data_IF_332614161716
#
_entry.id   IF_332614161716
#
_cell.length_a   1.000
_cell.length_b   1.000
_cell.length_c   1.000
_cell.angle_alpha   90.00
_cell.angle_beta   90.00
_cell.angle_gamma   90.00
#
_symmetry.space_group_name_H-M   'P 1'
#
loop_
_entity.id
_entity.type
_entity.pdbx_description
1 polymer ?
#
# COMPACT_ATOMS: atom_id res chain seq x y z
N UNK A 1 -27.03 -3.45 2.53
CA UNK A 1 -26.06 -3.55 1.99
C UNK A 1 -24.95 -3.99 2.57
N UNK A 2 -24.31 -5.75 2.18
CA UNK A 2 -23.56 -6.33 3.49
C UNK A 2 -22.32 -5.42 3.39
N UNK A 3 -21.81 -5.54 4.50
CA UNK A 3 -20.12 -5.10 4.20
C UNK A 3 -19.10 -5.59 3.61
N UNK A 4 -18.53 -5.09 2.99
CA UNK A 4 -17.51 -5.76 2.49
C UNK A 4 -16.19 -5.70 3.14
N UNK A 5 -16.03 -5.03 4.39
CA UNK A 5 -14.62 -5.11 5.12
C UNK A 5 -15.44 -5.20 6.30
N UNK A 6 -14.12 -5.65 7.44
CA UNK A 6 -14.59 -6.23 8.92
C UNK A 6 -13.98 -5.06 9.71
N UNK A 7 -14.11 -6.09 10.72
CA UNK A 7 -13.68 -4.56 11.86
C UNK A 7 -12.21 -3.59 11.83
N UNK A 8 -12.78 -3.11 11.97
CA UNK A 8 -11.53 -1.92 11.23
C UNK A 8 -9.99 -2.29 12.86
N UNK A 9 -9.08 -2.60 12.95
CA UNK A 9 -7.82 -2.48 13.84
C UNK A 9 -7.06 -0.93 13.26
N UNK A 10 -6.56 -0.57 14.52
CA UNK A 10 -5.63 0.87 13.96
C UNK A 10 -3.94 0.84 13.99
N UNK A 11 -3.47 1.68 13.50
CA UNK A 11 -1.86 1.92 13.52
C UNK A 11 -1.33 3.32 14.13
N UNK A 12 -0.63 3.72 14.67
CA UNK A 12 -0.09 5.00 14.17
C UNK A 12 1.06 5.30 13.36
N UNK A 13 1.11 5.70 12.19
CA UNK A 13 2.27 6.28 11.34
C UNK A 13 2.89 7.89 12.17
N UNK A 14 4.06 7.45 12.63
CA UNK A 14 4.66 9.15 12.85
C UNK A 14 5.10 10.16 11.50
N UNK A 15 4.77 10.80 11.88
CA UNK A 15 5.26 12.10 10.79
C UNK A 15 6.47 11.75 10.26
N UNK A 16 6.64 12.60 9.23
CA UNK A 16 7.87 12.38 8.35
C UNK A 16 8.27 14.01 7.79
N UNK A 17 9.41 14.01 7.35
CA UNK A 17 10.07 15.13 6.91
C UNK A 17 10.60 15.11 5.30
N UNK A 18 10.02 15.35 4.33
CA UNK A 18 10.44 15.02 2.82
C UNK A 18 10.52 13.73 2.49
N UNK A 19 9.88 12.67 2.11
CA UNK A 19 9.91 11.91 2.20
C UNK A 19 10.10 11.47 0.66
N UNK A 20 11.52 11.23 0.15
CA UNK A 20 11.28 10.99 -1.61
C UNK A 20 11.01 9.33 -1.53
N UNK A 21 10.02 9.14 -2.66
CA UNK A 21 9.49 8.09 -2.88
C UNK A 21 11.06 6.84 -3.61
N UNK A 22 11.47 7.98 -4.63
CA UNK A 22 11.95 6.86 -5.68
C UNK A 22 13.62 6.64 -4.55
N UNK A 23 13.95 7.07 -3.74
CA UNK A 23 15.27 6.90 -2.75
C UNK A 23 15.10 5.08 -1.99
N UNK A 24 14.07 4.90 -1.80
CA UNK A 24 13.55 3.39 -1.17
C UNK A 24 13.24 2.25 -2.14
N UNK A 25 13.32 2.76 -3.35
CA UNK A 25 12.82 1.22 -3.88
C UNK A 25 14.09 1.27 -5.37
N UNK A 26 15.32 1.70 -4.55
CA UNK A 26 16.73 1.02 -5.47
C UNK A 26 16.77 -0.43 -5.28
N UNK A 27 17.41 -0.17 -6.58
CA UNK A 27 18.09 -2.81 -6.44
C UNK A 27 19.28 -2.30 -5.78
N UNK A 28 19.23 -2.34 -4.48
CA UNK A 28 20.27 -3.27 -3.41
C UNK A 28 20.14 -4.56 -3.22
N UNK A 29 21.52 -4.65 -3.53
CA UNK A 29 21.60 -6.25 -3.62
C UNK A 29 22.12 -6.85 -2.32
N UNK A 30 22.73 -6.31 -1.46
CA UNK A 30 22.70 -5.82 -0.03
C UNK A 30 22.33 -7.19 0.66
N UNK A 31 22.93 -7.80 1.47
CA UNK A 31 22.78 -9.06 2.65
C UNK A 31 21.79 -8.39 3.87
N UNK A 32 22.33 -7.34 3.99
CA UNK A 32 21.62 -6.39 4.75
C UNK A 32 20.77 -5.45 4.93
N UNK A 33 19.77 -5.32 3.57
CA UNK A 33 18.63 -4.75 3.21
C UNK A 33 18.12 -4.71 3.87
N UNK A 34 16.84 -3.59 4.80
CA UNK A 34 15.60 -3.55 6.04
C UNK A 34 14.51 -4.29 5.35
N UNK A 35 14.41 -3.92 3.47
CA UNK A 35 13.43 -4.45 3.24
C UNK A 35 13.79 -5.58 2.09
N UNK A 36 13.36 -6.91 2.11
CA UNK A 36 13.68 -8.09 0.78
C UNK A 36 12.61 -7.12 -0.17
N UNK A 37 13.02 -6.72 -1.65
CA UNK A 37 11.85 -6.63 -2.68
C UNK A 37 12.22 -7.84 -3.81
N UNK A 38 11.44 -8.73 -3.67
CA UNK A 38 11.73 -9.88 -4.93
C UNK A 38 11.46 -8.77 -6.23
N UNK A 39 10.39 -8.26 -6.29
CA UNK A 39 9.63 -7.60 -7.75
C UNK A 39 8.86 -6.26 -7.44
N UNK A 40 9.13 -5.55 -8.63
CA UNK A 40 7.84 -4.29 -8.59
C UNK A 40 7.61 -4.21 -9.92
N UNK A 41 6.43 -4.16 -9.92
CA UNK A 41 6.25 -3.98 -11.38
C UNK A 41 6.07 -2.59 -12.38
N UNK A 42 5.65 -2.82 -13.61
CA UNK A 42 6.15 -2.01 -14.42
C UNK A 42 4.88 -0.52 -13.99
N UNK A 43 3.94 -1.04 -13.74
CA UNK A 43 2.86 0.12 -13.46
C UNK A 43 3.40 1.09 -12.14
N UNK A 44 3.57 0.33 -11.09
CA UNK A 44 4.53 0.87 -10.59
C UNK A 44 5.70 1.59 -10.74
N UNK A 45 6.74 0.98 -11.13
CA UNK A 45 7.79 2.02 -11.92
C UNK A 45 7.41 3.08 -12.92
N UNK A 46 6.42 2.93 -13.50
CA UNK A 46 5.86 4.06 -14.58
C UNK A 46 4.87 5.32 -13.78
N UNK A 47 4.34 5.14 -12.65
CA UNK A 47 3.59 5.74 -11.98
C UNK A 47 3.96 6.26 -11.03
N UNK A 48 4.97 5.95 -10.23
CA UNK A 48 5.59 6.24 -8.79
C UNK A 48 7.13 6.69 -9.08
N UNK A 49 8.14 6.27 -9.80
CA UNK A 49 9.69 6.25 -9.65
C UNK A 49 9.73 7.03 -11.01
N UNK A 50 8.85 6.74 -12.32
CA UNK A 50 9.00 7.60 -13.72
C UNK A 50 8.90 8.81 -13.57
N UNK A 51 9.68 9.91 -13.91
CA UNK A 51 9.51 11.16 -14.20
C UNK A 51 9.87 11.96 -12.71
N UNK A 52 8.92 12.84 -12.31
CA UNK A 52 9.26 13.54 -11.32
C UNK A 52 9.49 13.31 -9.90
N UNK A 53 9.97 14.12 -8.86
CA UNK A 53 10.46 13.83 -7.83
C UNK A 53 8.96 13.63 -6.70
N UNK A 54 8.26 12.45 -6.76
CA UNK A 54 7.11 12.43 -5.53
C UNK A 54 8.01 12.25 -4.11
N UNK A 55 7.72 13.90 -3.80
CA UNK A 55 8.23 14.14 -2.50
C UNK A 55 6.52 14.15 -1.46
N UNK A 56 6.72 12.89 -0.51
CA UNK A 56 5.37 12.93 0.21
C UNK A 56 5.48 13.41 1.83
N UNK A 57 5.17 14.58 2.37
CA UNK A 57 4.90 15.36 3.65
C UNK A 57 3.98 14.88 4.88
N UNK A 58 4.36 14.23 5.48
CA UNK A 58 3.17 14.12 6.25
C UNK A 58 3.44 14.91 7.34
N UNK A 59 2.81 15.29 7.31
CA UNK A 59 2.91 17.28 8.79
C UNK A 59 2.69 16.47 10.16
N UNK A 60 1.80 15.77 10.36
CA UNK A 60 1.49 15.15 11.36
C UNK A 60 0.97 14.06 11.67
N UNK A 61 1.46 13.32 12.85
CA UNK A 61 1.04 11.34 12.90
C UNK A 61 0.00 11.45 12.20
N UNK A 62 -0.15 10.31 11.75
CA UNK A 62 -1.40 9.89 11.13
C UNK A 62 -1.79 7.92 11.59
N UNK A 63 -3.20 7.90 11.13
CA UNK A 63 -3.64 6.78 12.23
C UNK A 63 -4.47 6.13 11.12
N UNK A 64 -3.54 4.71 10.41
CA UNK A 64 -4.07 4.25 9.71
C UNK A 64 -5.22 2.92 9.87
N UNK A 65 -6.56 2.75 9.40
CA UNK A 65 -7.52 1.78 9.93
C UNK A 65 -6.66 0.53 8.53
N UNK A 66 -6.90 -0.86 9.09
CA UNK A 66 -6.79 -1.90 8.08
C UNK A 66 -8.12 -2.94 8.68
N UNK A 67 -8.55 -3.21 7.67
CA UNK A 67 -9.83 -4.20 7.38
C UNK A 67 -9.49 -4.98 6.51
N UNK A 68 -10.02 -6.12 6.87
CA UNK A 68 -10.23 -7.73 5.97
C UNK A 68 -11.20 -7.13 5.04
N UNK A 69 -11.22 -7.43 3.84
CA UNK A 69 -12.23 -7.60 2.82
C UNK A 69 -12.84 -9.28 2.72
N UNK A 70 -13.91 -9.26 3.28
CA UNK A 70 -14.96 -10.49 3.48
C UNK A 70 -15.32 -11.03 2.51
N UNK A 71 -15.26 -10.21 0.90
CA UNK A 71 -15.39 -10.91 -0.38
C UNK A 71 -14.75 -10.42 -1.45
N UNK A 72 -14.59 -10.80 -2.54
CA UNK A 72 -13.88 -9.88 -3.61
C UNK A 72 -14.66 -8.88 -3.89
N UNK A 73 -13.60 -7.72 -4.32
CA UNK A 73 -14.72 -6.34 -4.97
C UNK A 73 -13.80 -5.79 -5.24
N UNK A 74 -14.45 -5.03 -5.71
CA UNK A 74 -13.11 -3.32 -6.79
C UNK A 74 -13.16 -2.72 -5.97
N UNK A 75 -12.19 -2.23 -6.64
CA UNK A 75 -11.63 -0.99 -5.58
C UNK A 75 -12.18 0.09 -5.72
N UNK A 76 -12.94 0.20 -6.59
CA UNK A 76 -14.43 1.75 -6.38
C UNK A 76 -15.27 0.84 -5.00
N UNK A 77 -15.69 -0.01 -5.18
CA UNK A 77 -16.68 -0.78 -3.86
C UNK A 77 -16.22 -0.48 -2.95
N UNK A 78 -14.96 -0.85 -2.93
CA UNK A 78 -13.92 -0.80 -1.78
C UNK A 78 -14.25 0.96 -1.10
N UNK A 79 -13.29 1.56 -1.91
CA UNK A 79 -13.10 3.06 -2.19
C UNK A 79 -14.45 4.01 -1.24
N UNK A 80 -15.75 3.35 -1.61
CA UNK A 80 -16.88 3.71 -1.84
C UNK A 80 -17.28 3.74 -0.18
N UNK A 81 -16.89 2.41 -0.22
CA UNK A 81 -17.85 1.60 1.73
C UNK A 81 -16.77 2.18 2.49
N UNK A 82 -15.31 2.62 2.23
CA UNK A 82 -14.46 3.70 3.40
C UNK A 82 -14.77 5.01 3.56
N UNK A 83 -15.78 5.29 2.85
CA UNK A 83 -16.09 6.88 2.73
C UNK A 83 -15.86 8.00 1.40
N UNK A 84 -15.47 7.24 0.42
CA UNK A 84 -14.71 7.67 -0.48
C UNK A 84 -13.50 8.12 -0.65
N UNK A 85 -12.54 8.93 -1.84
CA UNK A 85 -11.43 8.52 -1.89
C UNK A 85 -10.67 9.08 -0.65
N UNK A 86 -11.18 10.54 0.10
CA UNK A 86 -10.34 11.05 0.77
C UNK A 86 -10.38 10.05 1.96
N UNK A 87 -11.19 9.58 2.14
CA UNK A 87 -10.66 8.19 3.49
C UNK A 87 -9.96 7.05 2.64
N UNK A 88 -10.04 6.63 1.77
CA UNK A 88 -9.29 5.75 1.24
C UNK A 88 -8.03 6.32 0.77
N UNK A 89 -7.24 7.37 0.57
CA UNK A 89 -5.83 7.36 0.24
C UNK A 89 -5.41 7.53 1.57
N UNK A 90 -3.61 7.03 1.11
CA UNK A 90 -3.16 6.70 2.35
C UNK A 90 -1.23 7.30 1.26
N UNK A 91 0.01 7.04 2.29
CA UNK A 91 0.88 7.38 1.04
C UNK A 91 1.95 6.48 0.75
N UNK A 92 2.44 6.01 -0.09
CA UNK A 92 4.15 5.54 -0.12
C UNK A 92 4.49 5.65 1.14
N UNK A 93 4.71 6.73 1.65
CA UNK A 93 5.82 6.75 3.15
C UNK A 93 4.77 5.41 3.93
N UNK A 94 3.72 5.57 4.33
CA UNK A 94 3.11 4.72 5.25
C UNK A 94 3.06 3.57 4.87
N UNK A 95 2.92 3.39 3.59
CA UNK A 95 3.42 1.78 3.38
C UNK A 95 4.66 1.49 3.41
N UNK A 96 5.41 2.23 3.55
CA UNK A 96 7.17 2.01 3.40
C UNK A 96 6.90 1.58 4.68
N UNK A 97 6.74 3.02 5.74
CA UNK A 97 6.82 2.59 7.74
C UNK A 97 6.06 0.92 7.78
N UNK A 98 5.56 0.36 7.31
CA UNK A 98 4.95 -0.93 7.44
C UNK A 98 5.85 -2.15 6.98
N UNK A 99 6.20 -1.87 5.73
CA UNK A 99 7.10 -3.10 4.72
C UNK A 99 8.84 -2.64 6.00
N UNK A 100 8.91 -1.27 6.54
CA UNK A 100 10.34 -1.40 7.54
C UNK A 100 10.35 -2.41 8.66
N UNK A 101 9.05 -2.20 9.15
CA UNK A 101 8.69 -3.28 10.20
C UNK A 101 8.57 -4.57 10.03
N UNK A 102 8.20 -4.99 9.32
CA UNK A 102 8.49 -6.40 8.68
C UNK A 102 9.35 -6.78 6.90
N UNK A 103 10.16 -6.36 7.02
CA UNK A 103 10.76 -6.30 5.91
C UNK A 103 10.95 -7.59 5.06
N UNK A 104 11.32 -8.45 5.75
CA UNK A 104 11.49 -9.78 5.21
C UNK A 104 10.77 -10.74 5.58
N UNK A 105 9.67 -10.63 5.43
CA UNK A 105 8.04 -11.15 5.50
C UNK A 105 8.17 -11.83 7.08
N UNK A 106 8.70 -11.22 7.94
CA UNK A 106 8.10 -11.64 9.61
C UNK A 106 6.94 -11.17 9.79
N UNK A 107 6.11 -11.70 10.76
CA UNK A 107 5.32 -11.88 11.35
C UNK A 107 4.92 -9.91 11.49
N UNK A 108 3.58 -9.80 11.75
CA UNK A 108 2.96 -8.28 11.91
C UNK A 108 2.07 -7.70 11.49
N UNK A 109 1.82 -6.65 11.17
CA UNK A 109 0.73 -5.85 10.49
C UNK A 109 0.11 -5.96 9.39
N UNK A 110 1.00 -6.28 8.35
CA UNK A 110 1.11 -7.08 6.98
C UNK A 110 1.51 -8.58 6.84
N UNK A 111 -0.37 -9.14 5.91
CA UNK A 111 -0.18 -10.01 5.35
C UNK A 111 1.21 -10.54 4.60
N UNK A 112 1.91 -11.87 5.44
CA UNK A 112 2.80 -12.25 4.87
C UNK A 112 2.94 -13.40 4.10
N UNK A 113 1.42 -13.97 3.44
CA UNK A 113 0.90 -15.32 3.42
C UNK A 113 0.03 -15.12 2.00
N UNK A 114 1.05 -14.39 1.09
CA UNK A 114 0.59 -14.24 -0.31
C UNK A 114 -1.01 -13.70 -0.72
N UNK A 115 -1.66 -13.34 0.13
CA UNK A 115 -2.30 -12.29 0.18
C UNK A 115 -2.04 -10.92 0.16
N UNK A 116 -2.74 -10.03 -0.78
CA UNK A 116 -2.37 -8.62 -1.06
C UNK A 116 -2.55 -7.72 0.20
N UNK A 117 -2.03 -6.79 0.74
CA UNK A 117 -2.33 -5.61 1.30
C UNK A 117 -2.65 -4.68 0.26
N UNK A 118 -3.68 -3.74 0.17
CA UNK A 118 -4.27 -3.01 -0.48
C UNK A 118 -4.11 -1.50 0.32
N UNK A 119 -3.16 -0.07 -0.86
CA UNK A 119 -3.19 0.83 -0.20
C UNK A 119 -3.51 1.36 -1.58
N UNK A 120 -4.33 2.75 -1.51
CA UNK A 120 -4.76 3.58 -2.16
C UNK A 120 -4.20 4.81 -2.23
N UNK A 121 -2.84 5.37 -3.61
CA UNK A 121 -2.08 6.40 -3.34
C UNK A 121 -1.98 7.11 -4.75
N UNK A 122 -2.01 8.36 -4.30
CA UNK A 122 -1.81 9.37 -6.07
C UNK A 122 -0.46 9.34 -5.91
N UNK A 123 -0.47 8.75 -7.46
CA UNK A 123 0.83 9.24 -8.15
C UNK A 123 1.27 10.21 -8.47
N UNK A 124 2.40 10.17 -9.19
CA UNK A 124 3.09 11.37 -10.03
C UNK A 124 2.04 12.52 -10.80
N UNK A 125 0.93 12.05 -11.16
CA UNK A 125 0.38 12.92 -12.79
C UNK A 125 -0.86 13.31 -11.03
N UNK A 126 -0.93 12.94 -9.89
CA UNK A 126 -2.22 13.17 -8.93
C UNK A 126 -3.81 12.37 -9.01
N UNK A 127 -3.09 11.22 -9.63
CA UNK A 127 -4.60 9.91 -10.02
C UNK A 127 -4.17 9.30 -9.08
N UNK A 128 -5.24 8.80 -8.46
CA UNK A 128 -5.54 7.67 -7.43
C UNK A 128 -5.28 6.33 -7.98
N UNK A 129 -4.44 5.73 -7.25
CA UNK A 129 -4.01 4.01 -8.09
C UNK A 129 -4.12 3.17 -6.67
N UNK A 130 -4.56 2.20 -6.57
CA UNK A 130 -4.75 0.89 -6.15
C UNK A 130 -2.85 0.36 -6.14
N UNK A 131 -2.59 -0.01 -4.66
CA UNK A 131 -1.12 -0.23 -4.68
C UNK A 131 -1.31 -1.30 -3.67
N UNK A 132 -0.15 -2.68 -4.49
CA UNK A 132 -0.64 -3.87 -4.04
C UNK A 132 0.78 -4.44 -2.96
N UNK A 133 1.07 -4.96 -1.87
CA UNK A 133 2.31 -5.18 -1.46
C UNK A 133 1.94 -7.19 -1.37
N UNK A 134 2.47 -7.85 -2.36
CA UNK A 134 2.25 -9.78 -1.67
C UNK A 134 3.43 -9.75 -0.95
N UNK A 135 3.33 -10.19 -0.05
CA UNK A 135 5.23 -11.39 0.11
C UNK A 135 4.88 -12.71 -0.50
N UNK A 136 5.92 -13.28 -0.83
CA UNK A 136 6.13 -14.77 -1.80
C UNK A 136 7.87 -15.14 -1.33
N UNK A 137 8.12 -16.21 -1.70
CA UNK A 137 9.32 -16.72 -1.62
C UNK A 137 10.87 -15.72 -1.88
N UNK A 138 10.47 -15.09 -2.77
CA UNK A 138 11.16 -14.02 -3.54
C UNK A 138 11.44 -12.60 -2.67
N UNK A 139 10.23 -11.85 -1.66
CA UNK A 139 10.25 -10.96 -0.97
C UNK A 139 8.90 -10.27 -1.19
N UNK A 140 9.01 -9.31 -0.86
CA UNK A 140 8.29 -8.13 -1.02
C UNK A 140 8.19 -7.88 -2.88
N UNK A 141 6.32 -8.50 -3.49
CA UNK A 141 6.06 -7.57 -5.02
C UNK A 141 5.19 -6.47 -4.75
N UNK A 142 5.96 -5.45 -5.32
CA UNK A 142 5.06 -4.46 -5.51
C UNK A 142 4.34 -4.37 -6.67
N UNK A 143 2.91 -3.86 -6.89
CA UNK A 143 2.50 -3.83 -7.87
C UNK A 143 1.16 -2.51 -7.86
N UNK A 144 0.92 -2.08 -9.00
CA UNK A 144 0.56 -0.75 -8.84
C UNK A 144 -1.13 -1.33 -10.09
N UNK A 145 -1.96 -0.66 -9.82
CA UNK A 145 -3.12 -0.66 -10.73
C UNK A 145 -4.26 0.44 -10.67
N UNK A 146 -4.89 0.56 -12.23
CA UNK A 146 -5.91 1.92 -11.72
C UNK A 146 -7.14 1.01 -10.83
N UNK A 147 -7.87 2.28 -10.32
CA UNK A 147 -8.92 1.75 -9.74
C UNK A 147 -10.31 1.54 -10.81
N UNK A 148 -10.17 1.89 -11.91
CA UNK A 148 -11.03 1.69 -12.78
C UNK A 148 -10.89 0.26 -13.55
N UNK A 149 -9.41 -0.44 -13.18
CA UNK A 149 -9.46 -1.78 -13.77
C UNK A 149 -10.36 -3.09 -13.56
N UNK A 150 -10.73 -3.80 -14.31
CA UNK A 150 -11.70 -5.06 -13.69
C UNK A 150 -11.14 -5.59 -12.51
N UNK A 151 -10.08 -5.55 -12.06
CA UNK A 151 -9.04 -6.32 -10.99
C UNK A 151 -9.75 -6.03 -9.79
N UNK A 152 -10.35 -6.64 -9.11
CA UNK A 152 -10.36 -7.15 -7.89
C UNK A 152 -9.98 -7.59 -6.22
N UNK A 153 -10.08 -6.56 -5.32
CA UNK A 153 -9.37 -6.96 -4.25
C UNK A 153 -10.28 -8.48 -3.82
N UNK A 154 -9.24 -9.61 -3.68
CA UNK A 154 -9.56 -11.03 -3.26
C UNK A 154 -9.91 -10.91 -1.91
N UNK A 155 -11.03 -11.79 -1.29
CA UNK A 155 -11.60 -12.54 -0.20
C UNK A 155 -10.25 -12.71 0.85
N UNK A 156 -10.26 -12.36 1.66
CA UNK A 156 -8.88 -12.27 2.60
C UNK A 156 -7.73 -11.06 2.61
N UNK A 157 -8.23 -9.90 1.29
CA UNK A 157 -6.75 -9.22 1.50
C UNK A 157 -7.00 -8.04 2.37
N UNK A 158 -6.21 -7.52 3.05
CA UNK A 158 -6.44 -6.42 4.00
C UNK A 158 -6.20 -5.03 3.57
N UNK A 159 -7.03 -3.97 3.45
CA UNK A 159 -7.27 -2.82 2.94
C UNK A 159 -6.59 -1.75 4.02
N UNK A 160 -6.00 -1.01 3.86
CA UNK A 160 -5.53 0.04 4.58
C UNK A 160 -6.11 1.83 4.30
N UNK A 161 -6.54 2.51 4.67
CA UNK A 161 -7.04 3.57 5.33
C UNK A 161 -6.81 4.62 5.67
N UNK A 162 -7.14 5.86 5.79
CA UNK A 162 -7.00 7.33 7.28
C UNK A 162 -8.52 6.66 7.94
N UNK A 163 -8.54 6.89 8.92
CA UNK A 163 -9.55 7.10 9.99
C UNK A 163 -10.31 8.78 9.74
#
# INVERSE_FOLDING_TARGET
MLKVLGNPSKVLIPKNNGFIVRSKFVHDTDCEVKIKIGSISYNFKSWFLSGGTLIEDLKKDSILQYLKLRRSSSDIAIITELGGEVKAETTIYEMVYLLEGQGRGEEGILLNNGFANIFYVRDNAHILRSVFLIWDERGWFIDAHSIMDAHRGSCGCLVFSRV
#
